data_IF_208451007019
#
_entry.id   IF_208451007019
#
_cell.length_a   1.000
_cell.length_b   1.000
_cell.length_c   1.000
_cell.angle_alpha   90.00
_cell.angle_beta   90.00
_cell.angle_gamma   90.00
#
_symmetry.space_group_name_H-M   'P 1'
#
loop_
_entity.id
_entity.type
_entity.pdbx_description
1 polymer ?
#
# COMPACT_ATOMS: atom_id res chain seq x y z
N UNK A 1 -9.82 1.35 -39.47
CA UNK A 1 -8.90 1.48 -39.06
C UNK A 1 -8.80 2.74 -38.40
N UNK A 2 -9.09 3.71 -38.37
CA UNK A 2 -8.75 5.19 -38.09
C UNK A 2 -9.55 4.78 -36.78
N UNK A 3 -10.86 4.65 -37.10
CA UNK A 3 -12.17 4.70 -36.00
C UNK A 3 -12.16 3.22 -34.67
N UNK A 4 -11.06 2.54 -35.26
CA UNK A 4 -10.84 1.18 -34.28
C UNK A 4 -9.45 2.07 -33.49
N UNK A 5 -8.56 2.93 -33.79
CA UNK A 5 -7.23 3.55 -33.24
C UNK A 5 -7.82 4.14 -32.53
N UNK A 6 -8.81 5.46 -32.79
CA UNK A 6 -9.69 6.20 -31.92
C UNK A 6 -9.77 5.54 -30.76
N UNK A 7 -10.63 4.46 -30.62
CA UNK A 7 -11.22 3.38 -29.70
C UNK A 7 -10.59 3.05 -28.73
N UNK A 8 -9.64 2.43 -29.47
CA UNK A 8 -8.67 1.87 -28.04
C UNK A 8 -7.25 3.05 -27.52
N UNK A 9 -7.66 4.37 -28.66
CA UNK A 9 -6.89 5.16 -27.39
C UNK A 9 -7.69 6.41 -26.52
N UNK A 10 -9.07 5.93 -26.66
CA UNK A 10 -9.65 6.39 -25.37
C UNK A 10 -10.21 5.62 -24.43
N UNK A 11 -10.00 4.44 -24.84
CA UNK A 11 -9.64 3.24 -23.84
C UNK A 11 -8.39 3.12 -22.76
N UNK A 12 -7.44 3.32 -23.40
CA UNK A 12 -5.82 3.54 -22.91
C UNK A 12 -5.81 4.72 -21.61
N UNK A 13 -6.38 5.82 -22.12
CA UNK A 13 -6.73 7.09 -21.76
C UNK A 13 -7.88 7.12 -20.44
N UNK A 14 -8.50 6.16 -20.20
CA UNK A 14 -9.43 5.73 -18.78
C UNK A 14 -8.76 5.24 -18.09
N UNK A 15 -7.68 3.94 -18.37
CA UNK A 15 -7.18 3.51 -17.24
C UNK A 15 -6.03 4.69 -16.57
N UNK A 16 -6.26 5.65 -17.07
CA UNK A 16 -4.83 6.61 -16.10
C UNK A 16 -5.92 7.63 -15.08
N UNK A 17 -7.02 7.22 -14.58
CA UNK A 17 -8.10 8.17 -13.74
C UNK A 17 -8.27 7.87 -12.90
N UNK A 18 -7.60 6.47 -12.33
CA UNK A 18 -8.19 5.82 -10.95
C UNK A 18 -7.22 5.19 -10.41
N UNK A 19 -6.44 6.39 -10.07
CA UNK A 19 -5.79 6.31 -8.67
C UNK A 19 -6.65 6.50 -7.35
N UNK A 20 -7.32 5.72 -7.00
CA UNK A 20 -8.14 6.29 -5.68
C UNK A 20 -7.60 6.52 -4.91
N UNK A 21 -6.80 8.14 -4.31
CA UNK A 21 -6.48 8.24 -3.25
C UNK A 21 -6.86 7.11 -1.64
N UNK A 22 -5.85 7.26 -1.14
CA UNK A 22 -6.44 5.71 -0.16
C UNK A 22 -6.41 7.01 0.99
N UNK A 23 -7.78 6.16 1.49
CA UNK A 23 -8.82 7.00 2.27
C UNK A 23 -7.86 7.37 3.63
N UNK A 24 -7.77 8.59 3.84
CA UNK A 24 -6.65 8.46 5.40
C UNK A 24 -7.10 7.95 6.34
N UNK A 25 -7.12 6.74 6.43
CA UNK A 25 -7.18 5.87 7.79
C UNK A 25 -6.76 6.61 8.99
N UNK A 26 -6.82 6.85 9.77
CA UNK A 26 -6.06 7.31 11.35
C UNK A 26 -5.60 6.74 11.53
N UNK A 27 -5.25 6.96 12.90
CA UNK A 27 -3.96 5.87 13.64
C UNK A 27 -4.91 4.73 14.27
N UNK A 28 -4.18 3.39 13.97
CA UNK A 28 -4.82 2.16 14.15
C UNK A 28 -3.69 1.57 14.78
N UNK A 29 -4.14 0.44 15.79
CA UNK A 29 -2.96 -0.17 16.28
C UNK A 29 -3.16 -1.58 15.71
N UNK A 30 -1.78 -1.65 15.45
CA UNK A 30 -1.09 -3.17 14.76
C UNK A 30 -0.62 -3.81 15.62
N UNK A 31 -0.42 -5.23 14.95
CA UNK A 31 0.49 -6.55 16.29
C UNK A 31 1.58 -6.43 15.38
N UNK A 32 2.88 -6.51 15.37
CA UNK A 32 3.84 -6.98 15.33
C UNK A 32 4.53 -8.48 15.47
N UNK A 33 5.58 -8.78 14.41
CA UNK A 33 6.14 -10.10 14.49
C UNK A 33 6.06 -10.52 16.00
N UNK A 34 6.69 -9.48 16.71
CA UNK A 34 7.60 -9.68 17.94
C UNK A 34 5.97 -9.91 19.38
N UNK A 35 4.72 -9.79 18.65
CA UNK A 35 3.82 -9.81 19.52
C UNK A 35 3.63 -8.45 20.30
N UNK A 36 4.09 -7.84 19.84
CA UNK A 36 3.63 -5.99 20.67
C UNK A 36 2.84 -5.54 19.54
N UNK A 37 2.47 -4.60 19.88
CA UNK A 37 0.93 -3.47 19.33
C UNK A 37 1.99 -2.28 19.73
N UNK A 38 1.49 -1.69 18.43
CA UNK A 38 1.83 -0.63 17.90
C UNK A 38 0.84 0.56 17.66
N UNK A 39 1.01 1.79 17.71
CA UNK A 39 -0.13 2.49 17.15
C UNK A 39 0.45 3.01 15.80
N UNK A 40 0.18 2.84 14.48
CA UNK A 40 0.08 3.21 13.32
C UNK A 40 -0.40 4.10 12.37
N UNK A 41 -0.02 4.82 11.17
CA UNK A 41 -1.27 5.40 10.56
C UNK A 41 -1.01 4.51 9.15
N UNK A 42 -2.14 4.30 8.88
CA UNK A 42 -2.08 3.57 7.25
C UNK A 42 -1.90 4.78 6.05
N UNK A 43 -0.77 4.54 5.67
CA UNK A 43 -0.24 5.75 4.23
C UNK A 43 0.21 4.86 3.30
N UNK A 44 -0.37 5.33 2.07
CA UNK A 44 -0.15 4.89 0.85
C UNK A 44 -1.15 5.02 -0.11
N UNK A 45 -0.72 4.69 -1.51
CA UNK A 45 -1.69 4.63 -2.41
C UNK A 45 -2.51 3.60 -2.98
N UNK A 46 -3.26 3.33 -4.05
CA UNK A 46 -3.61 2.06 -4.41
C UNK A 46 -2.51 1.40 -5.08
N UNK A 47 -1.21 1.11 -5.03
CA UNK A 47 -0.22 0.40 -5.21
C UNK A 47 0.71 0.15 -4.22
N UNK A 48 0.76 0.82 -3.02
CA UNK A 48 1.55 1.01 -1.90
C UNK A 48 0.50 1.21 -0.55
N UNK A 49 0.33 -0.20 -0.01
CA UNK A 49 0.32 -0.19 1.35
C UNK A 49 0.87 -0.17 2.35
N UNK A 50 1.33 0.69 3.10
CA UNK A 50 1.92 0.91 4.50
C UNK A 50 1.93 1.46 5.26
N UNK A 51 1.63 0.97 6.96
CA UNK A 51 1.97 1.35 7.84
C UNK A 51 2.70 2.29 8.58
N UNK A 52 3.09 3.25 9.06
CA UNK A 52 4.03 4.00 9.54
C UNK A 52 3.72 4.87 11.30
N UNK A 53 4.30 4.36 12.05
CA UNK A 53 4.26 4.64 13.22
C UNK A 53 4.51 6.24 13.33
N UNK A 54 4.73 6.42 14.76
CA UNK A 54 4.67 7.72 15.08
C UNK A 54 6.63 8.76 15.08
N UNK A 55 7.14 7.29 15.32
CA UNK A 55 8.82 7.90 14.75
C UNK A 55 9.52 7.65 13.33
N UNK A 56 8.26 7.49 12.35
CA UNK A 56 8.27 7.02 11.16
C UNK A 56 8.80 5.90 10.67
N UNK A 57 9.04 4.91 11.36
CA UNK A 57 9.44 3.23 10.99
C UNK A 57 8.15 2.75 10.00
N UNK A 58 8.38 2.37 9.05
CA UNK A 58 7.77 1.80 7.84
C UNK A 58 7.17 0.38 8.17
N UNK A 59 6.00 -0.58 7.81
CA UNK A 59 5.64 -1.75 8.32
C UNK A 59 5.11 -2.04 6.97
N UNK A 60 4.97 -3.41 6.68
CA UNK A 60 4.30 -4.12 5.26
C UNK A 60 3.90 -5.49 5.40
N UNK A 61 2.47 -5.56 5.74
CA UNK A 61 1.86 -6.58 6.00
C UNK A 61 2.84 -7.39 5.12
N UNK A 62 3.09 -8.56 5.72
CA UNK A 62 3.16 -10.41 5.69
C UNK A 62 2.06 -11.26 5.45
N UNK A 63 2.03 -11.90 4.39
CA UNK A 63 1.24 -13.04 4.43
C UNK A 63 1.48 -14.30 5.06
N UNK A 64 2.52 -14.42 4.95
CA UNK A 64 3.29 -15.61 5.77
C UNK A 64 3.53 -15.47 7.69
N UNK A 65 3.78 -14.36 7.84
CA UNK A 65 4.16 -14.09 9.27
C UNK A 65 2.43 -13.69 9.42
N UNK A 66 1.59 -13.19 8.40
CA UNK A 66 0.80 -13.16 9.35
C UNK A 66 0.39 -11.63 10.33
N UNK A 67 1.40 -11.16 9.74
CA UNK A 67 2.11 -9.90 10.96
C UNK A 67 2.62 -8.78 10.28
N UNK A 68 3.16 -7.79 10.72
CA UNK A 68 3.78 -6.58 10.11
C UNK A 68 5.48 -6.51 10.34
N UNK A 69 6.21 -7.13 9.57
CA UNK A 69 7.66 -7.00 10.07
C UNK A 69 8.02 -5.37 9.16
N UNK A 70 8.96 -4.75 9.79
CA UNK A 70 9.54 -3.41 9.37
C UNK A 70 9.92 -3.56 8.10
N UNK A 71 9.70 -2.50 7.23
CA UNK A 71 9.74 -2.61 5.60
C UNK A 71 10.75 -2.88 5.01
N UNK A 72 12.35 -2.17 6.11
CA UNK A 72 13.54 -2.43 5.91
C UNK A 72 14.11 -3.86 5.78
N UNK A 73 13.18 -5.13 6.07
CA UNK A 73 13.14 -6.35 6.68
C UNK A 73 13.82 -7.28 5.39
N UNK A 74 15.58 -6.91 5.47
CA UNK A 74 15.68 -8.06 4.37
C UNK A 74 16.06 -9.60 4.79
N UNK A 75 15.20 -10.08 4.40
CA UNK A 75 15.42 -11.59 4.02
C UNK A 75 16.23 -12.03 3.21
N UNK A 76 17.06 -12.40 4.07
CA UNK A 76 18.54 -12.86 3.69
C UNK A 76 18.59 -14.29 3.33
N UNK A 77 18.36 -14.65 1.55
CA UNK A 77 18.33 -15.90 1.34
C UNK A 77 19.53 -16.65 1.39
#
# INVERSE_FOLDING_TARGET
MKRLFSILLFIWMTQWVVAIPVKKSGWKIIRLASGVEIRAMFKGDEHLHYMEDEDGQKYVFDEQLQAYPPADYKMER
#
